data_IF_350212225068
#
_entry.id   IF_350212225068
#
_cell.length_a   1.000
_cell.length_b   1.000
_cell.length_c   1.000
_cell.angle_alpha   90.00
_cell.angle_beta   90.00
_cell.angle_gamma   90.00
#
_symmetry.space_group_name_H-M   'P 1'
#
loop_
_entity.id
_entity.type
_entity.pdbx_description
1 polymer ?
#
# COMPACT_ATOMS: atom_id res chain seq x y z
N UNK A 1 -9.41 6.79 15.52
CA UNK A 1 -9.84 5.49 15.30
C UNK A 1 -8.22 4.49 15.61
N UNK A 2 -8.73 3.00 16.69
CA UNK A 2 -7.28 2.31 16.70
C UNK A 2 -7.67 0.89 15.60
N UNK A 3 -6.83 1.18 14.89
CA UNK A 3 -7.26 -0.26 13.88
C UNK A 3 -6.50 -1.67 15.09
N UNK A 4 -6.94 -2.38 14.84
CA UNK A 4 -6.94 -3.51 16.09
C UNK A 4 -6.15 -4.58 15.23
N UNK A 5 -5.20 -4.53 15.17
CA UNK A 5 -4.08 -5.52 14.87
C UNK A 5 -3.89 -6.75 15.37
N UNK A 6 -3.90 -7.84 14.73
CA UNK A 6 -3.28 -8.85 15.44
C UNK A 6 -2.43 -9.40 15.23
N UNK A 7 -1.08 -10.11 16.15
CA UNK A 7 -0.23 -10.85 15.71
C UNK A 7 -0.09 -11.79 14.80
N UNK A 8 0.83 -12.04 13.45
CA UNK A 8 0.52 -12.90 12.71
C UNK A 8 -0.57 -12.59 11.86
N UNK A 9 -1.34 -11.33 11.44
CA UNK A 9 -2.16 -11.43 10.35
C UNK A 9 -1.28 -10.60 9.51
N UNK A 10 -1.71 -10.98 8.24
CA UNK A 10 -0.81 -10.71 6.61
C UNK A 10 -1.59 -9.52 6.05
N UNK A 11 -0.68 -8.43 5.32
CA UNK A 11 -1.39 -7.55 4.84
C UNK A 11 -0.92 -6.98 3.52
N UNK A 12 -1.79 -6.59 2.87
CA UNK A 12 -1.70 -5.96 0.93
C UNK A 12 -1.42 -4.20 2.07
N UNK A 13 -0.66 -3.45 1.46
CA UNK A 13 -0.60 -2.32 2.27
C UNK A 13 -0.33 -1.39 -0.28
N UNK A 14 -1.10 -0.88 -0.13
CA UNK A 14 -1.00 0.40 -1.21
C UNK A 14 -0.59 1.55 -0.92
N UNK A 15 0.42 2.09 -1.39
CA UNK A 15 0.42 3.89 -1.50
C UNK A 15 -0.30 4.67 -2.38
N UNK A 16 -0.93 5.40 -2.60
CA UNK A 16 -1.59 6.30 -3.93
C UNK A 16 -1.29 7.46 -3.74
N UNK A 17 -0.48 7.87 -4.71
CA UNK A 17 -0.37 9.08 -5.10
C UNK A 17 -1.72 9.74 -5.79
N UNK A 18 -2.06 10.99 -5.04
CA UNK A 18 -3.16 11.54 -5.73
C UNK A 18 -2.83 12.22 -7.08
N UNK A 19 -1.83 12.50 -7.10
CA UNK A 19 -1.49 13.20 -8.52
C UNK A 19 -0.09 14.43 -8.38
N UNK A 20 -0.16 15.13 -7.05
CA UNK A 20 0.68 16.96 -7.48
C UNK A 20 1.64 16.30 -6.43
N UNK A 21 2.08 15.21 -5.70
CA UNK A 21 2.98 14.79 -4.69
C UNK A 21 4.24 14.47 -5.52
N UNK A 22 5.23 15.12 -5.44
CA UNK A 22 6.82 14.14 -6.49
C UNK A 22 7.08 12.93 -5.96
N UNK A 23 7.54 12.22 -6.91
CA UNK A 23 8.19 10.74 -6.69
C UNK A 23 9.08 10.63 -5.05
N UNK A 24 9.93 11.54 -5.21
CA UNK A 24 11.12 11.54 -3.93
C UNK A 24 10.15 11.91 -2.82
N UNK A 25 9.05 12.81 -2.57
CA UNK A 25 7.87 12.36 -1.35
C UNK A 25 7.05 11.58 -1.34
N UNK A 26 6.76 10.72 -1.87
CA UNK A 26 5.94 9.47 -2.23
C UNK A 26 6.95 8.47 -1.89
N UNK A 27 8.14 8.76 -1.83
CA UNK A 27 8.96 7.36 -1.52
C UNK A 27 9.52 7.46 -0.41
N UNK A 28 10.05 8.60 0.17
CA UNK A 28 9.69 9.17 1.55
C UNK A 28 8.90 8.84 2.60
N UNK A 29 7.77 9.10 2.25
CA UNK A 29 6.94 8.64 2.98
C UNK A 29 6.23 7.35 2.60
N UNK A 30 6.46 6.59 1.77
CA UNK A 30 6.94 4.80 1.74
C UNK A 30 7.65 4.15 2.31
N UNK A 31 8.51 4.86 2.88
CA UNK A 31 9.64 4.57 3.86
C UNK A 31 9.07 4.68 5.54
N UNK A 32 8.56 5.77 5.51
CA UNK A 32 8.13 5.83 6.45
C UNK A 32 7.15 5.01 7.43
N UNK A 33 5.88 4.62 6.50
CA UNK A 33 4.83 3.90 6.33
C UNK A 33 5.37 2.44 7.06
N UNK A 34 6.50 2.01 6.14
CA UNK A 34 7.30 0.82 6.16
C UNK A 34 7.61 0.45 7.67
N UNK A 35 8.63 1.43 7.68
CA UNK A 35 9.00 1.51 9.44
C UNK A 35 8.20 1.83 10.57
N UNK A 36 6.78 2.24 10.27
CA UNK A 36 5.70 2.15 11.30
C UNK A 36 5.13 1.24 11.37
N UNK A 37 5.03 0.33 9.99
CA UNK A 37 3.90 -1.10 10.14
C UNK A 37 5.26 -2.52 10.75
N UNK A 38 6.46 -2.16 10.86
CA UNK A 38 7.23 -3.01 10.83
C UNK A 38 7.86 -2.82 12.33
N UNK A 39 7.28 -1.65 13.01
CA UNK A 39 7.82 -1.25 14.53
C UNK A 39 6.19 -1.84 15.18
N UNK A 40 5.04 -1.76 14.21
CA UNK A 40 3.70 -2.89 15.02
C UNK A 40 3.60 -4.55 14.86
N UNK A 41 4.60 -4.63 14.33
CA UNK A 41 4.56 -6.15 13.90
C UNK A 41 3.92 -6.54 12.71
N UNK A 42 3.25 -5.92 11.98
CA UNK A 42 2.33 -6.40 10.89
C UNK A 42 3.38 -6.69 9.63
N UNK A 43 2.94 -8.03 9.28
CA UNK A 43 3.15 -9.07 8.21
C UNK A 43 2.90 -8.16 6.57
N UNK A 44 3.56 -7.84 5.66
CA UNK A 44 3.23 -7.30 4.46
C UNK A 44 3.35 -8.22 3.42
N UNK A 45 2.52 -8.83 2.94
CA UNK A 45 2.41 -9.85 1.70
C UNK A 45 2.99 -9.23 0.18
N UNK A 46 2.33 -8.35 -0.01
CA UNK A 46 2.29 -7.13 -1.14
C UNK A 46 2.35 -5.90 -1.14
N UNK A 47 2.86 -4.98 -1.81
CA UNK A 47 2.71 -3.54 -1.58
C UNK A 47 3.74 -3.00 -2.86
N UNK A 48 2.01 -2.18 -3.32
CA UNK A 48 2.38 -1.55 -4.51
C UNK A 48 2.24 0.30 -4.16
N UNK A 49 3.13 1.21 -4.86
CA UNK A 49 3.03 2.37 -4.58
C UNK A 49 3.08 3.05 -5.86
N UNK A 50 2.54 4.20 -5.99
CA UNK A 50 2.38 5.28 -7.28
C UNK A 50 1.25 5.75 -7.74
N UNK A 51 0.82 6.45 -8.59
CA UNK A 51 -0.84 6.99 -9.58
C UNK A 51 -1.60 5.47 -9.24
N UNK A 52 -2.62 5.06 -8.57
CA UNK A 52 -3.40 4.26 -8.63
C UNK A 52 -4.66 4.77 -9.04
N UNK A 53 -4.97 5.55 -8.17
CA UNK A 53 -6.33 6.66 -8.68
C UNK A 53 -5.57 8.26 -8.31
N UNK A 54 -5.97 9.00 -9.09
CA UNK A 54 -5.48 10.48 -8.44
C UNK A 54 -6.71 11.03 -8.90
N UNK A 55 -6.88 12.24 -8.00
CA UNK A 55 -7.38 13.39 -8.07
C UNK A 55 -6.51 14.43 -8.27
N UNK A 56 -6.68 14.88 -10.07
CA UNK A 56 -6.37 15.74 -10.75
C UNK A 56 -4.87 16.27 -10.27
N UNK A 57 -4.63 17.48 -9.95
CA UNK A 57 -2.85 18.06 -9.33
C UNK A 57 -3.20 18.41 -7.52
N UNK A 58 -4.04 17.25 -7.52
CA UNK A 58 -4.25 17.02 -5.63
C UNK A 58 -2.55 16.62 -5.08
N UNK A 59 -1.89 17.74 -4.80
CA UNK A 59 -0.81 17.13 -3.64
C UNK A 59 -1.44 16.16 -2.53
N UNK A 60 -1.01 14.99 -2.46
CA UNK A 60 -1.37 14.28 -0.89
C UNK A 60 -1.28 12.82 -1.86
N UNK A 61 -1.27 11.90 -0.55
CA UNK A 61 -0.85 10.32 -0.54
C UNK A 61 -2.26 9.91 0.21
N UNK A 62 -2.78 8.69 -0.25
CA UNK A 62 -3.52 7.65 0.30
C UNK A 62 -3.23 6.64 1.22
N UNK A 63 -3.25 5.64 1.91
CA UNK A 63 -2.37 4.29 2.30
C UNK A 63 -4.36 3.74 2.35
N UNK A 64 -3.68 2.82 2.03
CA UNK A 64 -4.77 1.41 2.04
C UNK A 64 -4.31 -0.04 2.81
N UNK A 65 -4.94 -0.13 3.61
CA UNK A 65 -4.10 -1.42 4.45
C UNK A 65 -5.09 -2.43 4.07
N UNK A 66 -5.02 -3.76 3.49
CA UNK A 66 -5.85 -4.38 3.42
C UNK A 66 -5.46 -5.90 4.04
N UNK A 67 -6.42 -6.47 5.04
CA UNK A 67 -5.89 -7.96 5.78
C UNK A 67 -6.13 -9.04 4.84
N UNK A 68 -5.32 -9.84 4.57
CA UNK A 68 -5.62 -11.01 4.13
C UNK A 68 -6.02 -11.90 4.49
N UNK A 69 -7.46 -12.41 4.21
CA UNK A 69 -7.94 -13.42 4.45
C UNK A 69 -8.26 -14.78 3.87
N UNK A 70 -7.40 -15.06 2.85
CA UNK A 70 -7.19 -15.82 2.10
C UNK A 70 -5.43 -15.42 1.73
N UNK A 71 -4.75 -16.68 1.50
CA UNK A 71 -3.80 -16.57 1.07
C UNK A 71 -3.57 -16.62 -0.54
N UNK A 72 -4.59 -16.95 -1.12
CA UNK A 72 -4.95 -16.72 -2.14
C UNK A 72 -4.79 -15.37 -3.15
N UNK A 73 -5.01 -14.61 -2.64
CA UNK A 73 -5.35 -13.01 -2.93
C UNK A 73 -3.89 -12.20 -3.50
N UNK A 74 -3.08 -12.82 -2.67
CA UNK A 74 -1.47 -12.50 -2.91
C UNK A 74 -1.28 -13.08 -4.44
N UNK A 75 -1.67 -14.55 -4.22
CA UNK A 75 -1.67 -14.92 -5.61
C UNK A 75 -2.08 -14.23 -6.65
N UNK A 76 -3.54 -13.49 -6.68
CA UNK A 76 -4.02 -12.87 -7.31
C UNK A 76 -3.62 -11.86 -7.36
N UNK A 77 -2.98 -11.06 -6.76
CA UNK A 77 -2.76 -9.59 -7.42
C UNK A 77 -1.35 -9.79 -7.96
N UNK A 78 -0.59 -10.62 -8.13
CA UNK A 78 0.84 -11.37 -8.63
C UNK A 78 0.20 -11.92 -10.07
N UNK A 79 -0.67 -12.54 -10.03
CA UNK A 79 -1.18 -12.55 -11.11
C UNK A 79 -1.00 -11.82 -12.70
N UNK A 80 -0.54 -11.96 -13.65
CA UNK A 80 -0.05 -11.47 -15.32
C UNK A 80 -1.16 -10.56 -15.42
N UNK A 81 -1.14 -9.66 -15.83
CA UNK A 81 -2.41 -8.86 -16.35
C UNK A 81 -1.73 -8.02 -17.68
N UNK A 82 -2.47 -7.74 -18.84
CA UNK A 82 -2.03 -6.62 -19.46
C UNK A 82 -2.27 -5.20 -19.40
N UNK A 83 -3.17 -4.64 -18.27
CA UNK A 83 -3.26 -3.27 -17.81
C UNK A 83 -2.13 -2.82 -17.50
N UNK A 84 -1.79 -1.46 -18.12
CA UNK A 84 -0.76 -0.82 -18.16
C UNK A 84 -0.40 -0.18 -16.72
N UNK A 85 -1.39 0.24 -16.25
CA UNK A 85 -0.88 0.24 -14.88
C UNK A 85 -1.03 -0.29 -13.62
N UNK A 86 -0.92 -1.96 -13.77
CA UNK A 86 -1.11 -2.97 -12.80
C UNK A 86 0.52 -3.40 -12.41
#
# INVERSE_FOLDING_TARGET
>A
MRLKWKDGDDYILLINNLGGTSKLEELVFTNDVLQLLELEGLHLKFIKTGHLITSLDMSGLSITLCKVKDEKWVDYLESPTDAFAW
#
